data_IF_259142519635
#
_entry.id   IF_259142519635
#
_cell.length_a   1.000
_cell.length_b   1.000
_cell.length_c   1.000
_cell.angle_alpha   90.00
_cell.angle_beta   90.00
_cell.angle_gamma   90.00
#
_symmetry.space_group_name_H-M   'P 1'
#
loop_
_entity.id
_entity.type
_entity.pdbx_description
1 polymer ?
#
# COMPACT_ATOMS: atom_id res chain seq x y z
N UNK A 1 29.38 -60.95 -0.30
CA UNK A 1 28.67 -60.38 0.85
C UNK A 1 29.26 -58.73 0.90
N UNK A 2 30.20 -58.53 1.34
CA UNK A 2 30.82 -57.06 1.29
C UNK A 2 30.89 -56.22 0.07
N UNK A 3 31.23 -56.48 -0.39
CA UNK A 3 31.38 -55.53 -1.77
C UNK A 3 29.80 -55.09 -2.23
N UNK A 4 28.43 -55.78 -1.91
CA UNK A 4 27.39 -55.55 -2.18
C UNK A 4 27.01 -54.69 -0.88
N UNK A 5 27.57 -54.29 -0.08
CA UNK A 5 26.65 -54.03 1.36
C UNK A 5 27.67 -52.17 1.31
N UNK A 6 28.80 -52.11 0.36
CA UNK A 6 29.93 -51.18 0.40
C UNK A 6 28.97 -50.23 -1.01
N UNK A 7 28.52 -50.68 -1.62
CA UNK A 7 27.82 -50.28 -2.98
C UNK A 7 26.27 -49.59 -2.36
N UNK A 8 25.72 -50.59 -2.02
CA UNK A 8 25.04 -49.97 -1.73
C UNK A 8 24.30 -49.06 -0.53
N UNK A 9 25.94 -48.77 0.26
CA UNK A 9 26.10 -47.69 1.30
C UNK A 9 26.33 -46.30 0.25
N UNK A 10 27.67 -46.57 -0.21
CA UNK A 10 27.64 -45.14 -1.77
C UNK A 10 26.43 -45.02 -2.66
N UNK A 11 25.27 -45.90 -3.22
CA UNK A 11 24.31 -45.31 -3.41
C UNK A 11 23.50 -44.58 -2.77
N UNK A 12 23.15 -44.88 -1.43
CA UNK A 12 22.52 -44.16 -0.82
C UNK A 12 23.14 -43.23 -0.38
N UNK A 13 24.11 -42.78 -0.24
CA UNK A 13 24.81 -41.60 0.35
C UNK A 13 24.59 -40.50 -1.11
N UNK A 14 24.85 -40.85 -2.23
CA UNK A 14 24.74 -40.24 -3.30
C UNK A 14 23.61 -39.78 -3.15
N UNK A 15 22.48 -40.33 -3.39
CA UNK A 15 21.08 -39.74 -3.06
C UNK A 15 20.91 -39.05 -2.01
N UNK A 16 20.91 -39.10 -0.87
CA UNK A 16 21.33 -38.17 0.01
C UNK A 16 21.76 -36.46 -0.44
N UNK A 17 23.24 -36.91 -0.85
CA UNK A 17 23.71 -35.74 -0.58
C UNK A 17 23.02 -34.81 -2.06
N UNK A 18 22.67 -35.70 -3.02
CA UNK A 18 21.87 -34.99 -4.09
C UNK A 18 20.46 -34.45 -3.51
N UNK A 19 19.91 -35.13 -2.80
CA UNK A 19 18.52 -35.15 -1.83
C UNK A 19 18.60 -33.24 -1.19
N UNK A 20 19.87 -32.91 -0.36
CA UNK A 20 20.24 -31.86 0.39
C UNK A 20 20.26 -31.19 -0.80
N UNK A 21 21.37 -30.88 -1.53
CA UNK A 21 21.80 -30.38 -2.71
C UNK A 21 20.59 -29.73 -3.24
N UNK A 22 19.62 -30.56 -3.93
CA UNK A 22 18.06 -30.24 -4.39
C UNK A 22 17.67 -29.20 -3.54
N UNK A 23 17.46 -29.94 -2.45
CA UNK A 23 16.44 -29.13 -0.79
C UNK A 23 17.09 -27.79 -0.72
N UNK A 24 18.60 -27.43 -0.66
CA UNK A 24 19.11 -26.25 -0.73
C UNK A 24 19.01 -25.46 -2.01
N UNK A 25 19.05 -25.66 -2.52
CA UNK A 25 18.72 -25.16 -4.42
C UNK A 25 17.13 -24.80 -4.12
N UNK A 26 16.08 -25.69 -3.94
CA UNK A 26 14.94 -25.18 -4.09
C UNK A 26 14.59 -23.93 -2.62
N UNK A 27 15.06 -23.84 -1.84
CA UNK A 27 15.24 -23.44 -0.60
C UNK A 27 15.60 -22.10 -1.40
N UNK A 28 16.81 -22.17 -1.67
CA UNK A 28 17.29 -20.92 -1.60
C UNK A 28 16.59 -20.11 -3.23
N UNK A 29 15.63 -20.94 -3.93
CA UNK A 29 14.55 -20.02 -5.06
C UNK A 29 13.30 -19.58 -4.23
N UNK A 30 12.80 -20.31 -2.95
CA UNK A 30 11.58 -20.14 -2.34
C UNK A 30 11.85 -18.50 -1.97
N UNK A 31 13.23 -18.65 -1.03
CA UNK A 31 13.77 -17.44 -0.17
C UNK A 31 13.84 -15.70 -1.34
N UNK A 32 14.78 -16.30 -2.58
CA UNK A 32 14.36 -15.11 -3.41
C UNK A 32 13.38 -14.40 -4.12
N UNK A 33 12.30 -15.67 -4.34
CA UNK A 33 10.88 -15.16 -4.80
C UNK A 33 10.47 -14.73 -3.63
N UNK A 34 10.40 -14.85 -2.28
CA UNK A 34 10.08 -14.07 -1.48
C UNK A 34 10.61 -12.51 -1.01
N UNK A 35 11.85 -12.27 -1.35
CA UNK A 35 12.40 -11.27 -1.00
C UNK A 35 11.82 -10.47 -2.71
N UNK A 36 12.02 -10.88 -3.34
CA UNK A 36 11.25 -10.47 -4.94
C UNK A 36 9.98 -9.66 -4.24
N UNK A 37 9.34 -10.72 -3.87
CA UNK A 37 7.73 -10.18 -3.58
C UNK A 37 7.43 -9.28 -2.69
N UNK A 38 8.02 -9.23 -1.40
CA UNK A 38 8.00 -8.42 -0.86
C UNK A 38 8.38 -7.13 -1.21
N UNK A 39 9.85 -7.05 -2.06
CA UNK A 39 10.34 -5.52 -2.82
C UNK A 39 9.55 -5.01 -3.49
N UNK A 40 8.39 -6.20 -4.13
CA UNK A 40 7.93 -5.49 -5.48
C UNK A 40 6.25 -4.95 -4.54
N UNK A 41 5.73 -5.61 -3.55
CA UNK A 41 4.65 -5.31 -2.85
C UNK A 41 5.16 -3.63 -1.93
N UNK A 42 6.50 -3.52 -1.61
CA UNK A 42 7.17 -2.74 -0.68
C UNK A 42 7.08 -1.21 -1.97
N UNK A 43 7.48 -1.78 -3.38
CA UNK A 43 7.53 -0.56 -4.18
C UNK A 43 6.14 0.21 -4.56
N UNK A 44 5.03 -0.91 -4.74
CA UNK A 44 3.37 -0.41 -4.87
C UNK A 44 3.23 0.15 -4.12
N UNK A 45 3.33 -0.09 -3.10
CA UNK A 45 2.67 0.82 -1.48
C UNK A 45 3.53 2.02 -1.40
N UNK A 46 4.92 2.15 -1.70
CA UNK A 46 5.57 3.40 -2.03
C UNK A 46 4.90 4.40 -3.31
N UNK A 47 4.55 3.93 -4.24
CA UNK A 47 4.19 4.27 -5.31
C UNK A 47 2.55 5.08 -4.91
N UNK A 48 1.78 4.26 -4.66
CA UNK A 48 0.69 4.78 -4.05
C UNK A 48 0.54 5.61 -3.45
N UNK A 49 1.39 5.52 -2.36
CA UNK A 49 1.25 6.20 -1.17
C UNK A 49 1.69 7.77 -1.35
N UNK A 50 2.83 8.05 -2.35
CA UNK A 50 3.36 9.51 -3.17
C UNK A 50 2.19 9.98 -4.14
N UNK A 51 1.61 9.11 -4.69
CA UNK A 51 -0.03 9.56 -5.88
C UNK A 51 -1.18 10.14 -4.20
N UNK A 52 -1.25 9.49 -3.70
CA UNK A 52 -2.11 10.16 -2.31
C UNK A 52 -1.47 11.51 -1.74
N UNK A 53 -0.10 11.01 -1.55
CA UNK A 53 0.03 12.66 -1.13
C UNK A 53 0.42 13.92 -2.50
N UNK A 54 -0.03 13.16 -4.00
CA UNK A 54 0.48 14.05 -4.57
C UNK A 54 -0.94 15.00 -4.73
N UNK A 55 -2.19 14.26 -4.95
CA UNK A 55 -3.48 14.46 -5.09
C UNK A 55 -3.58 15.59 -3.57
N UNK A 56 -3.46 14.90 -2.52
CA UNK A 56 -4.01 15.97 -1.68
C UNK A 56 -3.51 17.20 -1.41
N UNK A 57 -2.15 17.29 -1.95
CA UNK A 57 -1.47 18.45 -2.05
C UNK A 57 -1.87 19.17 -2.91
N UNK A 58 -2.15 18.78 -4.55
CA UNK A 58 -2.95 19.43 -5.62
C UNK A 58 -4.66 19.91 -5.54
N UNK A 59 -4.84 19.05 -4.81
CA UNK A 59 -6.49 19.93 -3.79
C UNK A 59 -6.37 20.91 -2.87
N UNK A 60 -5.32 20.65 -2.01
CA UNK A 60 -4.85 21.82 -1.07
C UNK A 60 -4.75 23.15 -1.83
N UNK A 61 -3.49 23.08 -2.73
CA UNK A 61 -2.91 24.24 -3.54
C UNK A 61 -4.47 24.91 -4.17
N UNK A 62 -5.26 24.06 -4.56
CA UNK A 62 -6.65 24.64 -5.59
C UNK A 62 -7.33 25.31 -4.27
N UNK A 63 -7.81 24.42 -3.00
CA UNK A 63 -7.95 25.27 -2.28
C UNK A 63 -8.01 26.73 -1.62
N UNK A 64 -6.24 26.33 -0.99
CA UNK A 64 -5.61 28.11 -0.79
C UNK A 64 -6.03 28.91 -2.04
N UNK A 65 -5.62 28.76 -3.38
CA UNK A 65 -6.29 29.60 -4.31
C UNK A 65 -7.77 30.32 -4.51
N UNK A 66 -8.87 29.34 -4.37
CA UNK A 66 -10.01 29.43 -4.30
C UNK A 66 -10.38 30.44 -3.16
N UNK A 67 -10.06 30.09 -1.77
CA UNK A 67 -9.75 31.31 -0.64
C UNK A 67 -8.89 32.61 -1.09
N UNK A 68 -8.36 32.14 -1.24
CA UNK A 68 -7.61 33.72 -1.53
C UNK A 68 -8.27 34.94 -2.49
N UNK A 69 -8.49 34.10 -3.60
CA UNK A 69 -9.20 34.55 -4.85
C UNK A 69 -10.53 35.58 -3.87
N UNK A 70 -11.21 34.46 -3.03
CA UNK A 70 -12.50 35.02 -2.70
C UNK A 70 -12.25 36.34 -1.25
N UNK A 71 -11.30 36.40 -0.78
CA UNK A 71 -11.05 36.86 -0.18
C UNK A 71 -10.60 38.26 -0.33
N UNK A 72 -9.76 38.59 -1.91
CA UNK A 72 -9.53 39.21 -2.39
C UNK A 72 -10.58 40.30 -3.18
N UNK A 73 -11.52 39.61 -3.44
CA UNK A 73 -12.92 39.70 -4.47
C UNK A 73 -13.54 40.51 -2.77
N UNK A 74 -13.51 39.62 -1.80
CA UNK A 74 -15.00 40.33 -0.69
C UNK A 74 -13.51 41.82 -0.19
N UNK A 75 -12.31 41.73 0.55
CA UNK A 75 -11.72 42.92 0.37
C UNK A 75 -12.13 43.90 -1.02
N UNK A 76 -11.62 43.63 -2.21
CA UNK A 76 -12.21 44.65 -2.95
C UNK A 76 -13.67 45.39 -3.10
N UNK A 77 -14.53 44.57 -2.68
CA UNK A 77 -16.36 44.72 -2.62
C UNK A 77 -16.35 45.60 -1.43
N UNK A 78 -15.56 45.60 -0.44
CA UNK A 78 -14.97 46.18 0.67
C UNK A 78 -14.88 47.55 0.57
N UNK A 79 -13.65 47.50 0.08
CA UNK A 79 -12.97 49.25 -0.56
C UNK A 79 -14.10 49.57 -1.20
N UNK A 80 -15.10 49.53 -2.19
CA UNK A 80 -15.72 50.02 -3.15
C UNK A 80 -16.55 50.61 -2.37
N UNK A 81 -17.27 49.78 -1.60
CA UNK A 81 -18.19 50.69 -0.76
C UNK A 81 -17.93 51.60 0.08
N UNK A 82 -16.43 51.32 0.91
CA UNK A 82 -16.29 52.33 1.52
C UNK A 82 -16.15 53.68 0.61
N UNK A 83 -15.50 53.71 -0.44
CA UNK A 83 -14.77 55.00 -1.18
C UNK A 83 -16.74 55.46 -1.54
N UNK A 84 -17.63 54.75 -1.88
CA UNK A 84 -18.61 55.07 -2.48
C UNK A 84 -19.34 55.80 -1.04
N UNK A 85 -19.79 55.12 0.43
CA UNK A 85 -19.89 55.61 0.84
C UNK A 85 -19.30 57.66 1.39
N UNK A 86 -18.13 57.05 1.28
CA UNK A 86 -16.97 58.84 1.59
C UNK A 86 -17.39 59.80 0.36
N UNK A 87 -17.70 59.31 -0.93
CA UNK A 87 -17.91 60.32 -2.03
C UNK A 87 -19.73 60.48 -1.85
N UNK A 88 -20.40 59.63 -1.31
CA UNK A 88 -21.86 60.43 -0.97
C UNK A 88 -21.80 61.25 0.02
N UNK A 89 -21.25 61.03 1.07
CA UNK A 89 -20.92 61.91 2.60
C UNK A 89 -20.84 63.05 1.52
N UNK A 90 -19.58 63.51 0.60
CA UNK A 90 -19.03 64.57 0.58
C UNK A 90 -20.37 64.57 -0.81
N UNK A 91 -21.11 64.46 -1.05
CA UNK A 91 -21.75 64.50 -1.77
C UNK A 91 -23.07 65.43 -0.93
N UNK A 92 -23.75 65.22 -0.01
CA UNK A 92 -24.22 65.20 0.84
C UNK A 92 -24.08 66.53 1.91
N UNK A 93 -22.97 66.19 2.16
CA UNK A 93 -22.13 67.14 3.61
C UNK A 93 -22.14 68.87 2.51
N UNK A 94 -22.15 68.89 0.86
CA UNK A 94 -21.74 70.41 0.59
C UNK A 94 -22.71 70.71 0.32
N UNK A 95 -23.54 70.46 1.08
CA UNK A 95 -25.10 71.69 1.69
C UNK A 95 -24.03 72.81 1.99
N UNK A 96 -24.41 74.17 1.24
CA UNK A 96 -23.91 75.31 1.66
C UNK A 96 -22.57 75.76 1.00
N UNK A 97 -21.71 75.04 0.51
CA UNK A 97 -20.34 75.33 0.04
C UNK A 97 -20.26 75.38 -1.35
N UNK A 98 -21.22 76.19 -1.81
CA UNK A 98 -21.25 77.02 -3.45
C UNK A 98 -19.78 77.30 -3.77
N UNK A 99 -18.88 76.71 -4.36
CA UNK A 99 -17.35 77.43 -5.39
C UNK A 99 -17.92 79.20 -5.52
N UNK A 100 -17.80 79.89 -5.04
CA UNK A 100 -17.99 80.74 -5.09
C UNK A 100 -17.36 81.41 -7.24
N UNK A 101 -17.71 80.74 -8.14
CA UNK A 101 -17.95 81.32 -9.25
C UNK A 101 -17.50 80.60 -10.84
N UNK A 102 -18.14 79.14 -10.52
CA UNK A 102 -18.35 78.62 -11.64
C UNK A 102 -19.83 78.14 -11.99
N UNK A 103 -19.89 78.11 -14.04
CA UNK A 103 -21.03 77.97 -14.64
C UNK A 103 -21.49 76.51 -14.80
N UNK A 104 -22.24 75.78 -13.07
CA UNK A 104 -22.76 74.63 -13.23
C UNK A 104 -23.71 75.11 -12.06
N UNK A 105 -24.60 74.14 -12.53
CA UNK A 105 -26.19 74.38 -11.77
C UNK A 105 -26.05 73.83 -10.55
N UNK A 106 -27.21 74.68 -9.65
CA UNK A 106 -27.09 74.40 -8.42
C UNK A 106 -26.87 72.81 -8.10
N UNK A 107 -26.42 72.33 -6.78
CA UNK A 107 -26.11 71.50 -6.12
C UNK A 107 -27.63 71.18 -5.58
N UNK A 108 -28.47 70.07 -5.30
CA UNK A 108 -29.92 69.49 -4.56
C UNK A 108 -29.46 68.40 -4.58
N UNK A 109 -29.40 67.91 -3.05
CA UNK A 109 -29.42 66.79 -2.19
C UNK A 109 -31.35 66.24 -2.10
N UNK A 110 -31.12 65.30 -2.43
CA UNK A 110 -33.08 64.74 -2.36
C UNK A 110 -33.11 64.14 -0.86
N UNK A 111 -34.08 63.48 -0.77
CA UNK A 111 -34.31 62.77 0.31
C UNK A 111 -33.87 61.67 0.08
N UNK A 112 -34.06 60.93 -1.05
CA UNK A 112 -33.81 59.84 -1.74
C UNK A 112 -32.01 59.44 -1.71
N UNK A 113 -31.33 60.63 -1.85
CA UNK A 113 -29.96 60.35 -1.44
C UNK A 113 -29.22 60.08 -0.33
N UNK A 114 -29.89 60.95 0.21
CA UNK A 114 -29.90 60.15 2.49
C UNK A 114 -30.42 59.06 2.48
N UNK A 115 -31.47 58.43 1.96
CA UNK A 115 -32.06 57.00 1.95
C UNK A 115 -30.83 55.91 1.72
N UNK A 116 -30.59 56.65 0.48
CA UNK A 116 -29.49 55.59 -0.14
C UNK A 116 -28.15 55.40 0.44
N UNK A 117 -27.83 56.58 1.47
CA UNK A 117 -26.21 56.89 1.77
C UNK A 117 -26.64 55.81 3.30
N UNK A 118 -27.58 55.91 3.80
CA UNK A 118 -28.24 54.99 4.81
C UNK A 118 -28.33 53.66 4.71
N UNK A 119 -29.14 53.48 3.20
CA UNK A 119 -28.70 51.94 2.64
C UNK A 119 -27.03 51.47 2.64
N UNK A 120 -26.34 52.04 2.27
CA UNK A 120 -24.70 52.08 2.19
C UNK A 120 -23.69 52.27 3.42
N UNK A 121 -24.62 52.52 4.36
CA UNK A 121 -23.85 52.13 5.82
C UNK A 121 -24.61 50.80 6.47
N UNK A 122 -25.93 50.74 6.31
CA UNK A 122 -26.16 48.80 6.60
C UNK A 122 -25.61 48.18 5.68
N UNK A 123 -25.56 48.29 4.43
CA UNK A 123 -24.55 47.34 3.85
C UNK A 123 -23.16 46.93 4.33
N UNK A 124 -22.38 48.44 4.50
CA UNK A 124 -20.77 48.24 5.00
C UNK A 124 -21.31 47.64 6.53
N UNK A 125 -21.73 47.48 7.44
CA UNK A 125 -21.72 46.96 9.12
C UNK A 125 -22.65 45.58 9.07
N UNK A 126 -23.44 45.27 7.63
CA UNK A 126 -23.50 43.63 7.81
C UNK A 126 -22.32 42.70 7.00
N UNK A 127 -21.59 43.80 6.18
CA UNK A 127 -20.68 43.21 5.63
C UNK A 127 -19.51 42.25 5.65
N UNK A 128 -19.35 42.76 6.66
CA UNK A 128 -18.29 42.18 7.47
C UNK A 128 -18.98 40.22 8.00
N UNK A 129 -20.03 40.17 8.58
CA UNK A 129 -20.60 39.12 8.65
C UNK A 129 -21.31 38.26 7.66
N UNK A 130 -21.61 38.85 6.41
CA UNK A 130 -21.70 38.15 5.58
C UNK A 130 -20.16 37.45 4.57
N UNK A 131 -19.31 38.38 4.76
CA UNK A 131 -18.15 37.91 3.92
C UNK A 131 -17.61 36.53 4.74
N UNK A 132 -17.66 36.52 6.33
CA UNK A 132 -17.35 35.12 7.28
C UNK A 132 -18.07 34.63 6.75
N UNK A 133 -19.30 34.37 6.81
CA UNK A 133 -20.31 33.27 6.20
C UNK A 133 -20.00 32.55 4.84
N UNK A 134 -20.02 33.72 4.05
CA UNK A 134 -19.37 32.94 2.31
C UNK A 134 -18.08 32.08 2.97
N UNK A 135 -16.75 33.08 3.10
CA UNK A 135 -15.83 31.97 3.89
C UNK A 135 -15.87 30.95 4.55
N UNK A 136 -17.04 30.72 5.52
CA UNK A 136 -17.04 29.37 6.47
C UNK A 136 -18.02 28.47 5.04
N UNK A 137 -18.84 29.03 4.84
CA UNK A 137 -19.82 28.18 3.66
C UNK A 137 -18.57 27.09 2.38
N UNK A 138 -17.59 28.24 1.77
CA UNK A 138 -16.73 28.19 1.05
C UNK A 138 -16.04 26.43 2.07
N UNK A 139 -15.22 27.10 2.81
CA UNK A 139 -14.70 26.19 3.48
C UNK A 139 -15.44 24.73 4.17
N UNK A 140 -16.51 24.95 4.71
CA UNK A 140 -17.78 23.36 4.54
C UNK A 140 -17.16 22.32 3.48
N UNK A 141 -17.69 23.37 2.19
CA UNK A 141 -17.27 22.32 1.13
C UNK A 141 -16.26 22.09 0.52
N UNK A 142 -15.06 22.88 1.00
CA UNK A 142 -13.77 22.23 1.17
C UNK A 142 -13.18 21.22 1.91
N UNK A 143 -13.59 21.05 3.26
CA UNK A 143 -13.46 20.09 3.66
C UNK A 143 -14.50 18.73 3.59
N UNK A 144 -15.68 19.26 3.06
CA UNK A 144 -16.65 17.73 2.65
C UNK A 144 -15.72 17.21 1.48
N UNK A 145 -15.04 17.59 0.81
CA UNK A 145 -14.19 17.53 -0.74
C UNK A 145 -13.08 16.94 -0.45
N UNK A 146 -12.33 17.16 0.86
CA UNK A 146 -11.00 16.30 1.83
C UNK A 146 -11.26 15.35 2.23
N UNK A 147 -12.29 15.40 2.90
CA UNK A 147 -13.11 13.90 3.48
C UNK A 147 -13.13 13.01 2.70
N UNK A 148 -13.86 13.26 1.64
CA UNK A 148 -14.33 12.85 0.63
C UNK A 148 -12.82 11.94 -0.41
N UNK A 149 -11.94 12.63 -0.38
CA UNK A 149 -10.22 12.49 -0.78
C UNK A 149 -9.94 11.31 -0.15
N UNK A 150 -9.72 11.69 1.06
CA UNK A 150 -9.09 10.76 2.54
C UNK A 150 -9.66 9.29 2.15
N UNK A 151 -11.24 9.35 2.49
CA UNK A 151 -11.95 8.09 2.28
C UNK A 151 -11.49 7.11 1.09
N UNK A 152 -11.14 7.48 0.02
CA UNK A 152 -11.01 7.33 -1.05
C UNK A 152 -9.73 6.46 -1.13
N UNK A 153 -8.76 7.54 -0.67
CA UNK A 153 -7.33 6.68 -0.20
C UNK A 153 -7.08 5.65 1.25
N UNK A 154 -8.08 5.91 2.18
CA UNK A 154 -8.10 4.64 2.94
C UNK A 154 -8.74 3.27 1.99
N UNK A 155 -9.88 3.22 1.42
CA UNK A 155 -10.51 2.11 0.88
C UNK A 155 -9.39 1.53 -0.20
N UNK A 156 -8.62 2.94 -0.87
CA UNK A 156 -7.38 2.22 -2.09
C UNK A 156 -6.11 1.17 -0.82
N UNK A 157 -5.83 1.79 -0.12
CA UNK A 157 -5.30 0.95 0.73
C UNK A 157 -5.50 -0.12 1.43
N UNK A 158 -7.12 -0.21 1.59
CA UNK A 158 -7.42 -1.47 2.38
C UNK A 158 -7.62 -2.51 0.60
N UNK A 159 -7.93 -2.04 -0.16
CA UNK A 159 -7.80 -2.65 -1.33
C UNK A 159 -6.45 -3.54 -1.61
N UNK A 160 -5.48 -2.67 -1.76
CA UNK A 160 -4.06 -3.05 -1.88
C UNK A 160 -3.65 -3.59 -0.77
N UNK A 161 -3.69 -3.90 0.50
CA UNK A 161 -3.31 -4.62 1.59
C UNK A 161 -4.18 -5.89 1.24
N UNK A 162 -5.51 -5.89 1.12
CA UNK A 162 -6.27 -7.14 0.90
C UNK A 162 -5.54 -8.23 -0.48
N UNK A 163 -5.22 -7.20 -1.29
CA UNK A 163 -4.56 -7.82 -2.70
C UNK A 163 -2.90 -8.59 -1.98
N UNK A 164 -2.04 -7.44 -1.39
CA UNK A 164 -0.64 -7.94 -0.88
C UNK A 164 -0.87 -9.49 -0.13
N UNK A 165 -2.26 -9.28 1.03
CA UNK A 165 -2.35 -10.67 1.51
C UNK A 165 -2.66 -11.91 1.02
N UNK A 166 -3.03 -11.75 -0.40
CA UNK A 166 -3.43 -12.87 -1.19
C UNK A 166 -2.30 -13.02 -2.22
N UNK A 167 -1.57 -12.11 -2.36
CA UNK A 167 -0.44 -12.41 -3.28
C UNK A 167 0.67 -13.16 -2.51
N UNK A 168 0.92 -13.19 -0.85
CA UNK A 168 1.81 -13.60 -0.19
C UNK A 168 1.14 -15.14 0.18
N UNK A 169 -0.16 -15.26 0.36
CA UNK A 169 -0.68 -16.35 0.48
C UNK A 169 -0.95 -17.57 -0.57
N UNK A 170 -0.77 -16.86 -1.93
CA UNK A 170 -0.42 -17.56 -2.98
C UNK A 170 0.75 -18.06 -3.53
N UNK A 171 1.79 -17.32 -2.85
CA UNK A 171 3.45 -17.89 -2.91
C UNK A 171 3.63 -19.01 -2.41
N UNK A 172 2.97 -18.75 -0.77
CA UNK A 172 2.97 -19.83 0.52
C UNK A 172 2.57 -20.87 -0.41
N UNK A 173 1.04 -21.21 -0.57
CA UNK A 173 0.78 -22.47 -0.97
C UNK A 173 1.34 -23.01 -2.35
N UNK A 174 2.14 -21.91 -3.35
CA UNK A 174 2.97 -22.83 -4.19
C UNK A 174 4.24 -23.42 -3.69
N UNK A 175 5.01 -22.58 -2.45
CA UNK A 175 6.23 -23.46 -2.21
C UNK A 175 5.93 -24.77 -1.18
N UNK A 176 4.56 -24.54 -1.07
CA UNK A 176 4.20 -25.88 -0.05
C UNK A 176 4.12 -27.01 -0.89
N UNK A 177 3.30 -26.60 -2.08
CA UNK A 177 2.85 -27.88 -3.27
C UNK A 177 3.94 -28.21 -3.77
N UNK A 178 5.19 -27.37 -4.14
CA UNK A 178 6.38 -27.89 -4.43
C UNK A 178 7.45 -28.92 -3.26
N UNK A 179 7.26 -28.21 -2.39
CA UNK A 179 7.61 -29.44 -1.17
C UNK A 179 7.03 -30.28 -1.25
N UNK A 180 5.60 -30.55 -0.99
CA UNK A 180 4.84 -31.63 -1.25
C UNK A 180 5.37 -32.77 -2.44
N UNK A 181 5.75 -32.21 -3.99
CA UNK A 181 5.96 -32.89 -4.35
C UNK A 181 7.23 -33.11 -4.54
N UNK A 182 8.16 -32.51 -4.02
CA UNK A 182 9.31 -32.70 -4.05
C UNK A 182 9.95 -34.04 -2.77
N UNK A 183 9.22 -34.04 -1.99
CA UNK A 183 9.03 -34.69 -0.92
C UNK A 183 8.96 -35.95 -1.45
N UNK A 184 7.50 -35.88 -2.31
CA UNK A 184 6.67 -37.63 -2.69
C UNK A 184 7.70 -37.88 -4.12
N UNK A 185 8.47 -37.33 -5.18
CA UNK A 185 9.12 -37.77 -5.53
C UNK A 185 10.87 -38.76 -4.95
N UNK A 186 11.04 -38.01 -3.75
CA UNK A 186 12.10 -38.52 -3.04
C UNK A 186 11.72 -39.42 -1.99
N UNK A 187 10.34 -40.03 -1.77
CA UNK A 187 10.27 -40.83 -0.85
C UNK A 187 9.95 -42.33 -2.09
N UNK A 188 8.92 -41.52 -3.23
CA UNK A 188 9.24 -42.68 -4.26
C UNK A 188 10.19 -43.59 -4.79
N UNK A 189 11.39 -42.93 -4.97
CA UNK A 189 12.53 -43.23 -5.44
C UNK A 189 13.57 -43.46 -4.40
N UNK A 190 13.55 -43.48 -2.96
CA UNK A 190 13.26 -43.98 -1.76
C UNK A 190 13.02 -45.59 -1.78
N UNK A 191 11.67 -45.59 -1.54
CA UNK A 191 11.21 -47.00 -1.86
C UNK A 191 11.62 -47.91 -3.05
N UNK A 192 12.07 -47.11 -4.09
CA UNK A 192 11.55 -48.38 -5.00
C UNK A 192 13.83 -48.72 -5.06
N UNK A 193 14.94 -47.76 -4.18
CA UNK A 193 16.03 -48.43 -4.65
C UNK A 193 16.13 -49.15 -3.29
N UNK A 194 15.00 -49.06 -2.13
CA UNK A 194 15.32 -50.21 -1.09
C UNK A 194 14.71 -51.55 -1.76
N UNK A 195 13.54 -51.70 -2.50
CA UNK A 195 13.03 -52.77 -2.96
C UNK A 195 14.41 -53.20 -3.92
N UNK A 196 14.97 -52.40 -4.97
CA UNK A 196 16.06 -52.94 -5.69
C UNK A 196 17.29 -53.90 -4.64
N UNK A 197 17.75 -53.05 -3.74
CA UNK A 197 18.93 -53.32 -2.90
C UNK A 197 18.16 -54.36 -1.96
N UNK A 198 16.94 -54.97 -1.34
CA UNK A 198 16.08 -55.89 -1.35
C UNK A 198 16.71 -57.10 -1.94
N UNK A 199 15.97 -56.68 -3.54
CA UNK A 199 16.37 -57.98 -4.15
C UNK A 199 17.45 -58.48 -4.67
N UNK A 200 18.56 -57.63 -4.73
CA UNK A 200 19.64 -57.84 -4.89
C UNK A 200 20.47 -58.76 -3.67
N UNK A 201 20.12 -58.31 -2.56
CA UNK A 201 20.41 -59.19 -1.30
C UNK A 201 19.78 -60.53 -1.54
N UNK A 202 18.45 -60.54 -1.92
CA UNK A 202 18.08 -61.92 -2.02
C UNK A 202 18.40 -62.80 -3.05
N UNK A 203 18.78 -62.47 -4.22
CA UNK A 203 19.80 -63.04 -5.73
C UNK A 203 21.44 -63.26 -4.55
N UNK A 204 21.82 -62.49 -4.26
CA UNK A 204 23.13 -63.08 -3.90
C UNK A 204 23.03 -64.11 -2.55
N UNK A 205 22.45 -64.24 -1.87
CA UNK A 205 22.13 -65.14 -1.20
C UNK A 205 21.61 -66.43 -1.48
N UNK A 206 21.00 -66.35 -2.91
CA UNK A 206 20.55 -67.90 -3.12
C UNK A 206 21.27 -68.18 -4.14
N UNK A 207 22.30 -67.57 -4.86
CA UNK A 207 23.61 -67.86 -5.87
C UNK A 207 24.41 -68.40 -4.55
N UNK A 208 24.86 -67.91 -3.61
CA UNK A 208 26.01 -68.67 -2.70
C UNK A 208 25.86 -69.28 -2.03
N UNK A 209 24.12 -69.81 -2.22
CA UNK A 209 23.33 -71.08 -1.42
C UNK A 209 23.61 -72.23 -2.53
N UNK A 210 23.57 -72.10 -3.98
CA UNK A 210 23.58 -72.74 -4.91
C UNK A 210 25.20 -73.06 -5.24
N UNK A 211 26.40 -72.55 -4.84
CA UNK A 211 27.52 -72.45 -4.70
C UNK A 211 27.98 -73.42 -3.77
N UNK A 212 27.27 -73.17 -2.40
CA UNK A 212 28.62 -73.84 -1.43
C UNK A 212 27.45 -75.10 -0.66
N UNK A 213 25.53 -75.27 -1.21
CA UNK A 213 25.23 -76.29 -0.51
C UNK A 213 24.17 -76.10 1.02
N UNK A 214 24.91 -74.84 0.84
CA UNK A 214 24.68 -73.55 2.49
C UNK A 214 23.06 -72.96 2.26
N UNK A 215 22.60 -72.87 3.28
CA UNK A 215 21.92 -71.79 3.46
C UNK A 215 22.23 -70.52 4.20
N UNK A 216 21.91 -69.33 3.41
CA UNK A 216 22.75 -68.33 3.81
C UNK A 216 21.29 -66.80 4.50
N UNK A 217 21.62 -66.51 5.45
CA UNK A 217 20.11 -65.58 6.01
C UNK A 217 20.62 -64.53 5.36
N UNK A 218 19.33 -63.63 5.22
CA UNK A 218 19.21 -62.24 4.29
C UNK A 218 19.41 -61.35 5.28
N UNK A 219 20.44 -60.58 4.95
CA UNK A 219 20.66 -59.25 5.93
C UNK A 219 19.84 -58.23 5.73
N UNK A 220 19.71 -57.42 6.32
CA UNK A 220 18.58 -56.19 6.09
C UNK A 220 19.46 -55.05 5.06
N UNK A 221 18.92 -54.33 4.22
CA UNK A 221 19.22 -53.04 3.46
C UNK A 221 19.78 -51.75 4.24
N UNK A 222 20.61 -51.39 3.85
CA UNK A 222 20.66 -49.99 4.17
C UNK A 222 19.42 -49.04 4.38
N UNK A 223 19.59 -48.93 5.88
CA UNK A 223 18.15 -47.96 6.89
C UNK A 223 17.88 -46.93 6.32
N UNK A 224 17.11 -45.94 5.90
CA UNK A 224 17.52 -44.94 5.85
C UNK A 224 17.16 -43.74 6.96
N UNK A 225 17.95 -42.63 6.72
CA UNK A 225 17.64 -41.84 7.81
C UNK A 225 16.03 -41.57 7.81
N UNK A 226 15.82 -41.44 9.64
CA UNK A 226 14.28 -40.56 9.95
C UNK A 226 14.23 -39.67 8.82
N UNK A 227 13.50 -39.10 8.66
CA UNK A 227 12.81 -37.49 7.99
C UNK A 227 13.37 -36.51 9.38
N UNK A 228 14.58 -35.72 9.90
CA UNK A 228 14.66 -35.19 10.77
C UNK A 228 13.06 -34.05 10.62
N UNK A 229 12.57 -34.18 11.87
CA UNK A 229 11.15 -33.36 12.31
C UNK A 229 11.71 -32.19 12.19
N UNK A 230 11.27 -30.98 11.51
CA UNK A 230 11.56 -29.51 11.33
C UNK A 230 11.45 -29.82 12.91
N UNK A 231 12.45 -29.15 13.40
CA UNK A 231 12.05 -28.24 14.94
C UNK A 231 11.47 -26.78 14.55
N UNK A 232 10.08 -26.95 14.84
CA UNK A 232 9.56 -25.69 15.01
C UNK A 232 10.53 -24.79 15.39
N UNK A 233 10.94 -23.90 14.39
CA UNK A 233 11.71 -22.34 14.86
C UNK A 233 10.67 -21.46 15.62
N UNK A 234 10.06 -21.90 17.09
CA UNK A 234 9.49 -21.06 17.61
C UNK A 234 10.00 -19.27 17.20
N UNK A 235 9.06 -18.81 16.76
CA UNK A 235 9.41 -17.12 16.26
C UNK A 235 9.34 -16.92 18.08
N UNK A 236 10.74 -17.11 17.90
CA UNK A 236 11.32 -15.99 19.21
C UNK A 236 11.05 -14.81 19.31
N UNK A 237 10.74 -14.47 20.59
CA UNK A 237 10.31 -12.62 20.78
C UNK A 237 11.44 -11.79 20.57
N UNK A 238 11.62 -10.79 20.08
CA UNK A 238 12.53 -9.46 19.64
C UNK A 238 11.93 -8.60 18.95
N UNK A 239 11.41 -7.62 20.02
CA UNK A 239 10.48 -6.59 20.53
C UNK A 239 11.08 -5.27 19.46
#
# INVERSE_FOLDING_TARGET
MMALETSQKQEKQRFLDFRLSAEASMRTRHTAEEVALTKRLAEEKDQLSRKHSEETTQLDDRQISEELELRQSLEQAEKSIRVRIKHMEAYCDGLGQSPNGSALPPRVVTEQNLRDLGNQYNLRDDMERQNQSKINMMRDRQGKRMEGLLEKHAADLRTHAEGQGKAKDELVDRHKQEEIQFNSIFDERQCRTSAKWTLAIEVLCKELQEQDGLKYAEIDPPSWPAKAIPREESPNDAI
#
